data_IF_338626004965
#
_entry.id   IF_338626004965
#
_cell.length_a   1.000
_cell.length_b   1.000
_cell.length_c   1.000
_cell.angle_alpha   90.00
_cell.angle_beta   90.00
_cell.angle_gamma   90.00
#
_symmetry.space_group_name_H-M   'P 1'
#
loop_
_entity.id
_entity.type
_entity.pdbx_description
1 polymer ?
#
# COMPACT_ATOMS: atom_id res chain seq x y z
N UNK A 1 11.53 -12.91 27.17
CA UNK A 1 10.71 -12.54 26.55
C UNK A 1 9.50 -12.28 26.38
N UNK A 2 8.33 -11.92 26.52
CA UNK A 2 7.12 -12.73 26.69
C UNK A 2 6.19 -12.61 25.54
N UNK A 3 6.07 -13.56 24.26
CA UNK A 3 5.68 -13.09 23.70
C UNK A 3 5.45 -12.10 22.17
N UNK A 4 6.34 -12.03 22.04
CA UNK A 4 6.86 -10.51 21.38
C UNK A 4 5.74 -10.38 20.04
N UNK A 5 6.46 -11.75 19.58
CA UNK A 5 5.41 -12.52 18.20
C UNK A 5 4.00 -12.54 18.54
N UNK A 6 3.79 -12.74 19.18
CA UNK A 6 2.15 -12.82 19.74
C UNK A 6 1.55 -10.90 19.70
N UNK A 7 2.43 -10.37 20.34
CA UNK A 7 2.12 -8.77 20.26
C UNK A 7 2.49 -8.33 18.39
N UNK A 8 3.26 -8.99 18.07
CA UNK A 8 3.42 -8.00 16.98
C UNK A 8 2.01 -8.68 15.54
N UNK A 9 1.44 -9.58 15.81
CA UNK A 9 0.56 -10.11 15.18
C UNK A 9 -0.69 -10.14 15.91
N UNK A 10 -0.53 -9.56 17.02
CA UNK A 10 -2.23 -9.21 17.43
C UNK A 10 -2.09 -7.61 16.98
N UNK A 11 -1.20 -6.49 17.36
CA UNK A 11 -1.64 -5.22 16.83
C UNK A 11 -1.53 -5.17 15.04
N UNK A 12 -0.63 -6.03 14.51
CA UNK A 12 -0.67 -5.54 12.76
C UNK A 12 -2.38 -6.34 12.81
N UNK A 13 -2.79 -7.39 13.33
CA UNK A 13 -4.26 -7.98 12.86
C UNK A 13 -5.12 -6.62 13.35
N UNK A 14 -4.96 -6.26 14.09
CA UNK A 14 -6.53 -5.16 15.03
C UNK A 14 -6.10 -3.79 13.77
N UNK A 15 -4.97 -3.33 13.47
CA UNK A 15 -4.68 -2.14 12.79
C UNK A 15 -5.13 -2.30 11.23
N UNK A 16 -5.29 -3.74 10.90
CA UNK A 16 -5.32 -4.29 9.66
C UNK A 16 -6.69 -4.33 9.46
N UNK A 17 -7.70 -4.71 10.30
CA UNK A 17 -9.12 -4.40 10.53
C UNK A 17 -10.02 -3.75 10.19
N UNK A 18 -8.85 -2.61 11.50
CA UNK A 18 -9.26 -0.89 11.56
C UNK A 18 -9.22 -0.15 9.93
N UNK A 19 -8.07 -0.45 9.64
CA UNK A 19 -7.80 0.35 7.95
C UNK A 19 -9.09 -0.89 7.03
N UNK A 20 -8.68 -2.11 7.18
CA UNK A 20 -10.05 -2.45 6.31
C UNK A 20 -11.27 -1.92 6.33
N UNK A 21 -11.96 -1.41 7.32
CA UNK A 21 -13.12 -0.79 7.71
C UNK A 21 -13.27 0.14 6.87
N UNK A 22 -12.39 1.05 7.53
CA UNK A 22 -12.20 2.56 7.45
C UNK A 22 -12.45 2.61 5.52
N UNK A 23 -11.23 1.63 5.05
CA UNK A 23 -10.63 1.47 3.35
C UNK A 23 -12.56 1.25 2.58
N UNK A 24 -12.98 0.35 3.12
CA UNK A 24 -14.32 -0.67 2.65
C UNK A 24 -15.17 0.99 2.55
N UNK A 25 -15.28 1.74 3.34
CA UNK A 25 -16.18 2.71 3.09
C UNK A 25 -15.95 3.58 2.04
N UNK A 26 -14.66 4.02 1.53
CA UNK A 26 -14.60 4.61 0.24
C UNK A 26 -14.47 3.34 -1.25
N UNK A 27 -14.82 2.18 -0.81
CA UNK A 27 -14.83 0.96 -1.62
C UNK A 27 -13.37 0.81 -1.99
N UNK A 28 -12.48 0.18 -1.40
CA UNK A 28 -11.44 0.07 -1.53
C UNK A 28 -10.77 -0.81 -0.83
N UNK A 29 -10.16 -1.93 -0.92
CA UNK A 29 -9.64 -2.45 -0.46
C UNK A 29 -8.05 -2.52 0.39
N UNK A 30 -7.70 -2.98 0.97
CA UNK A 30 -6.06 -2.85 1.43
C UNK A 30 -5.03 -3.06 0.15
N UNK A 31 -5.70 -4.61 -0.31
CA UNK A 31 -4.71 -4.56 -1.83
C UNK A 31 -4.99 -3.25 -3.01
N UNK A 32 -5.85 -3.59 -2.91
CA UNK A 32 -6.20 -1.83 -3.90
C UNK A 32 -5.07 -0.16 -3.59
N UNK A 33 -5.48 -0.32 -2.01
CA UNK A 33 -4.75 0.84 -2.07
C UNK A 33 -3.09 0.57 -1.96
N UNK A 34 -2.65 -0.75 -1.54
CA UNK A 34 -1.11 -1.12 -1.54
C UNK A 34 -0.83 -1.07 -3.48
N UNK A 35 -1.44 -1.31 -3.66
CA UNK A 35 -1.00 -1.63 -5.23
C UNK A 35 -1.08 0.14 -5.88
N UNK A 36 -2.22 0.75 -5.80
CA UNK A 36 -1.73 1.86 -6.22
C UNK A 36 -0.82 3.06 -5.91
N UNK A 37 -0.53 2.63 -4.29
CA UNK A 37 0.71 3.29 -3.70
C UNK A 37 2.18 3.03 -3.86
N UNK A 38 2.03 1.83 -4.37
CA UNK A 38 3.05 1.50 -5.12
C UNK A 38 3.30 2.40 -6.50
N UNK A 39 2.57 1.64 -7.13
CA UNK A 39 2.80 2.61 -8.29
C UNK A 39 2.72 4.57 -8.36
N UNK A 40 2.43 4.86 -7.55
CA UNK A 40 2.54 6.58 -7.20
C UNK A 40 4.15 6.95 -6.42
N UNK A 41 4.38 5.86 -5.62
CA UNK A 41 5.59 5.62 -4.96
C UNK A 41 6.35 5.63 -6.33
N UNK A 42 6.81 4.43 -6.98
CA UNK A 42 7.54 4.23 -8.00
C UNK A 42 7.72 5.46 -8.62
N UNK A 43 6.36 6.02 -9.47
CA UNK A 43 6.24 7.46 -10.78
C UNK A 43 7.06 8.53 -10.05
N UNK A 44 6.96 8.66 -8.92
CA UNK A 44 7.47 9.72 -8.31
C UNK A 44 9.08 9.77 -7.82
N UNK A 45 9.38 8.64 -7.73
CA UNK A 45 10.69 8.47 -8.53
C UNK A 45 11.65 8.65 -9.62
N UNK A 46 10.63 8.76 -10.84
CA UNK A 46 10.52 9.00 -12.18
C UNK A 46 11.05 7.45 -12.18
N UNK A 47 10.66 6.42 -12.03
CA UNK A 47 10.42 5.26 -12.54
C UNK A 47 9.38 4.77 -12.97
N UNK A 48 8.77 3.59 -14.02
CA UNK A 48 8.24 3.41 -14.73
C UNK A 48 8.12 1.88 -13.67
N UNK A 49 6.29 1.46 -13.81
CA UNK A 49 6.20 -0.03 -13.86
C UNK A 49 5.06 -0.94 -13.84
N UNK A 50 5.87 -1.73 -14.18
CA UNK A 50 4.76 -2.79 -15.23
C UNK A 50 3.77 -3.36 -14.36
N UNK A 51 3.05 -4.14 -14.36
CA UNK A 51 2.31 -5.15 -13.30
C UNK A 51 3.20 -6.28 -12.48
N UNK A 52 4.27 -6.75 -13.29
CA UNK A 52 5.39 -7.80 -13.02
C UNK A 52 6.00 -7.15 -11.59
N UNK A 53 6.37 -6.19 -11.90
CA UNK A 53 7.37 -4.96 -10.77
C UNK A 53 6.79 -4.99 -9.88
N UNK A 54 5.32 -4.33 -9.81
CA UNK A 54 4.63 -3.97 -8.67
C UNK A 54 4.36 -5.63 -7.72
N UNK A 55 4.17 -6.80 -8.84
CA UNK A 55 3.70 -7.64 -7.98
C UNK A 55 5.36 -8.26 -6.86
N UNK A 56 6.30 -7.80 -7.62
CA UNK A 56 7.80 -8.25 -6.77
C UNK A 56 7.75 -7.49 -6.25
N UNK A 57 7.43 -5.91 -6.00
CA UNK A 57 8.03 -4.87 -4.65
C UNK A 57 6.54 -5.58 -4.01
N UNK A 58 5.35 -6.23 -3.93
CA UNK A 58 4.47 -6.54 -3.22
C UNK A 58 4.34 -8.01 -2.50
N UNK A 59 5.31 -8.71 -3.04
CA UNK A 59 5.27 -10.46 -3.05
C UNK A 59 3.55 -10.55 -3.51
N UNK A 60 3.34 -9.95 -4.33
CA UNK A 60 2.20 -10.98 -5.17
C UNK A 60 2.59 -11.62 -6.37
N UNK A 61 1.78 -12.61 -6.58
CA UNK A 61 1.94 -13.87 -7.85
C UNK A 61 1.27 -12.91 -8.88
N UNK A 62 1.48 -13.72 -10.10
CA UNK A 62 0.36 -12.71 -11.13
C UNK A 62 -1.11 -12.78 -11.31
N UNK A 63 -1.40 -13.75 -11.09
CA UNK A 63 -3.18 -14.11 -11.38
C UNK A 63 -3.35 -12.86 -9.57
N UNK A 64 -2.94 -12.82 -9.44
CA UNK A 64 -3.27 -11.78 -8.21
C UNK A 64 -3.66 -10.68 -8.55
N UNK A 65 -1.92 -10.21 -9.11
CA UNK A 65 -1.76 -8.81 -9.13
C UNK A 65 -2.60 -8.10 -10.47
N UNK A 66 -2.84 -8.98 -11.35
CA UNK A 66 -3.36 -9.10 -12.73
C UNK A 66 -4.52 -8.47 -12.29
N UNK A 67 -5.54 -9.15 -11.25
CA UNK A 67 -7.13 -8.94 -10.99
C UNK A 67 -7.47 -7.85 -10.35
N UNK A 68 -6.08 -7.65 -9.23
CA UNK A 68 -6.22 -6.02 -8.89
C UNK A 68 -6.02 -4.99 -10.04
N UNK A 69 -5.16 -4.95 -10.65
CA UNK A 69 -5.04 -3.83 -11.74
C UNK A 69 -6.45 -3.73 -12.21
N UNK A 70 -6.80 -4.89 -12.96
CA UNK A 70 -7.94 -4.92 -13.86
C UNK A 70 -9.41 -4.67 -13.11
N UNK A 71 -9.51 -4.23 -11.75
CA UNK A 71 -10.40 -3.87 -11.40
C UNK A 71 -9.99 -2.38 -10.65
N UNK A 72 -9.07 -1.90 -10.56
CA UNK A 72 -9.20 -0.83 -10.84
C UNK A 72 -8.85 0.11 -11.68
N UNK A 73 -8.27 -0.60 -13.04
CA UNK A 73 -8.45 -0.02 -14.35
C UNK A 73 -10.11 -0.02 -14.81
N UNK A 74 -10.58 -0.91 -14.05
CA UNK A 74 -12.73 -0.77 -14.47
C UNK A 74 -13.25 0.67 -13.77
N UNK A 75 -12.43 0.98 -12.23
CA UNK A 75 -12.91 1.87 -11.25
C UNK A 75 -12.33 3.49 -11.89
N UNK A 76 -11.44 3.41 -12.89
CA UNK A 76 -11.04 4.78 -13.43
C UNK A 76 -9.68 4.90 -12.88
N UNK A 77 -9.09 4.28 -11.83
CA UNK A 77 -7.99 4.70 -10.99
C UNK A 77 -6.99 4.90 -11.76
N UNK A 78 -6.22 3.63 -12.46
CA UNK A 78 -5.14 3.27 -12.52
C UNK A 78 -5.61 3.21 -14.88
N UNK A 79 -4.37 3.46 -15.42
CA UNK A 79 -4.22 3.32 -16.74
C UNK A 79 -3.05 2.75 -17.23
N UNK A 80 -3.03 1.64 -18.17
CA UNK A 80 -1.91 1.32 -18.63
C UNK A 80 -1.63 1.44 -20.03
N UNK A 81 -0.29 1.89 -20.23
CA UNK A 81 0.62 2.61 -21.27
C UNK A 81 1.45 1.67 -21.65
N UNK A 82 1.59 1.54 -23.18
CA UNK A 82 1.88 0.58 -23.45
C UNK A 82 3.72 0.83 -23.18
N UNK A 83 4.72 -0.32 -22.98
CA UNK A 83 5.98 -0.59 -22.88
C UNK A 83 6.08 -0.54 -24.80
N UNK A 84 6.71 1.11 -25.48
CA UNK A 84 7.02 0.69 -26.57
C UNK A 84 8.76 -0.29 -26.59
N UNK A 85 9.38 -0.71 -25.24
CA UNK A 85 11.07 -1.40 -25.57
C UNK A 85 10.25 -3.07 -25.55
N UNK A 86 8.78 -3.24 -25.09
CA UNK A 86 8.22 -4.41 -24.53
C UNK A 86 6.83 -4.27 -25.51
N UNK A 87 6.65 -4.89 -26.14
CA UNK A 87 5.38 -4.91 -26.71
C UNK A 87 3.78 -5.97 -25.76
N UNK A 88 4.93 -6.56 -25.38
CA UNK A 88 4.49 -7.59 -24.20
C UNK A 88 3.97 -7.10 -22.87
N UNK A 89 4.23 -6.08 -22.46
CA UNK A 89 3.78 -5.33 -20.66
C UNK A 89 3.40 -4.04 -21.48
N UNK A 90 3.15 -3.64 -20.02
CA UNK A 90 2.38 -2.45 -20.14
C UNK A 90 3.07 -1.43 -18.50
N UNK A 91 3.27 -0.19 -18.51
CA UNK A 91 3.27 0.70 -17.56
C UNK A 91 2.35 0.95 -17.03
N UNK A 92 1.86 1.09 -15.97
CA UNK A 92 0.98 1.39 -14.75
C UNK A 92 1.32 2.73 -14.57
N UNK A 93 0.01 3.75 -14.55
CA UNK A 93 -0.01 5.31 -13.97
C UNK A 93 -1.38 5.38 -13.03
N UNK A 94 -1.56 5.97 -12.13
CA UNK A 94 -2.83 6.58 -11.95
C UNK A 94 -3.28 7.48 -12.43
N UNK A 95 -4.36 7.56 -12.75
CA UNK A 95 -5.41 8.98 -13.43
C UNK A 95 -5.56 9.99 -12.04
N UNK A 96 -5.82 10.89 -12.27
CA UNK A 96 -6.26 11.79 -11.68
C UNK A 96 -6.95 11.45 -10.23
N UNK A 97 -8.04 10.93 -10.57
CA UNK A 97 -8.95 10.01 -9.96
C UNK A 97 -8.20 8.63 -8.82
N UNK A 98 -7.61 8.39 -9.85
CA UNK A 98 -6.22 7.16 -8.97
C UNK A 98 -5.77 8.29 -7.66
N UNK A 99 -5.33 9.40 -8.09
CA UNK A 99 -4.21 9.95 -7.37
C UNK A 99 -4.75 10.56 -6.37
N UNK A 100 -6.22 10.90 -6.13
CA UNK A 100 -7.10 11.56 -5.10
C UNK A 100 -7.75 10.38 -4.39
N UNK A 101 -8.10 9.53 -4.63
CA UNK A 101 -8.14 8.20 -3.97
C UNK A 101 -7.45 7.83 -2.82
N UNK A 102 -5.95 7.80 -3.41
CA UNK A 102 -4.97 7.05 -2.96
C UNK A 102 -4.34 8.54 -1.54
N UNK A 103 -4.65 9.77 -2.06
CA UNK A 103 -4.55 10.70 -0.86
C UNK A 103 -5.22 10.32 0.16
N UNK A 104 -6.96 10.21 -0.54
CA UNK A 104 -7.85 10.16 0.69
C UNK A 104 -7.74 9.14 1.84
N UNK A 105 -7.19 8.15 0.84
CA UNK A 105 -7.63 6.53 1.56
C UNK A 105 -5.89 6.67 2.64
N UNK A 106 -4.96 7.74 2.16
CA UNK A 106 -3.68 7.91 3.47
C UNK A 106 -3.95 8.74 4.32
N UNK A 107 -5.01 9.83 4.03
CA UNK A 107 -5.42 10.55 5.06
C UNK A 107 -6.63 9.58 6.49
N UNK A 108 -7.18 8.67 5.86
CA UNK A 108 -7.92 7.98 6.54
C UNK A 108 -6.76 6.62 7.27
N UNK A 109 -5.99 6.32 6.65
CA UNK A 109 -4.93 5.64 7.44
C UNK A 109 -4.11 6.19 8.26
N UNK A 110 -3.35 8.00 8.69
CA UNK A 110 -2.71 8.36 9.00
C UNK A 110 -3.72 8.26 10.19
N UNK A 111 -5.19 8.68 10.06
CA UNK A 111 -6.16 8.73 11.50
C UNK A 111 -6.34 7.03 12.22
N UNK A 112 -6.62 6.35 11.27
CA UNK A 112 -6.80 5.13 12.27
C UNK A 112 -5.31 4.89 13.19
N UNK A 113 -4.15 5.21 12.72
CA UNK A 113 -3.10 4.94 12.96
C UNK A 113 -2.62 5.84 14.26
N UNK A 114 -3.07 7.44 14.11
CA UNK A 114 -3.14 7.90 14.96
C UNK A 114 -4.17 7.75 16.45
N UNK A 115 -5.41 7.24 16.36
CA UNK A 115 -5.87 6.62 17.21
C UNK A 115 -5.29 5.72 17.92
N UNK A 116 -5.11 4.43 16.94
CA UNK A 116 -4.59 3.42 17.13
C UNK A 116 -2.74 3.36 18.45
N UNK A 117 -2.48 4.50 18.09
CA UNK A 117 -1.12 4.60 18.69
C UNK A 117 -1.63 6.00 19.64
N UNK A 118 -3.12 5.94 20.47
CA UNK A 118 -3.04 7.02 21.06
C UNK A 118 -2.66 6.87 22.65
N UNK A 119 -2.60 5.31 23.16
CA UNK A 119 -2.12 5.17 24.30
C UNK A 119 -0.56 5.74 24.61
N UNK A 120 0.19 5.84 23.51
CA UNK A 120 1.29 6.18 23.22
C UNK A 120 2.17 7.66 23.63
N UNK A 121 2.77 7.93 24.74
CA UNK A 121 3.32 9.50 24.47
C UNK A 121 4.08 9.37 22.64
N UNK A 122 4.44 10.71 22.95
CA UNK A 122 5.15 11.45 21.54
C UNK A 122 6.65 10.57 21.53
N UNK A 123 7.29 10.74 22.62
CA UNK A 123 8.81 10.06 22.44
C UNK A 123 8.38 8.28 22.19
N UNK A 124 7.66 7.81 22.61
CA UNK A 124 7.70 6.30 22.27
C UNK A 124 6.41 6.23 20.88
N UNK A 125 6.11 7.06 20.35
CA UNK A 125 5.47 6.96 18.98
C UNK A 125 6.71 7.38 18.15
N UNK A 126 7.67 8.27 18.08
CA UNK A 126 8.81 8.28 17.62
C UNK A 126 9.78 7.07 17.51
N UNK A 127 10.27 6.68 18.43
CA UNK A 127 10.86 5.23 18.96
C UNK A 127 10.16 4.38 18.02
N UNK A 128 8.65 4.27 18.28
CA UNK A 128 8.28 3.25 16.99
C UNK A 128 8.66 3.18 15.87
N UNK A 129 8.38 4.24 15.38
CA UNK A 129 8.86 4.58 13.89
C UNK A 129 9.83 4.42 13.45
N UNK A 130 11.19 4.87 14.28
CA UNK A 130 12.04 4.46 13.77
C UNK A 130 12.38 2.86 14.18
N UNK A 131 11.84 1.99 15.03
CA UNK A 131 12.37 0.88 14.98
C UNK A 131 11.52 0.08 13.75
N UNK A 132 10.42 0.94 13.37
CA UNK A 132 9.61 -0.17 12.50
C UNK A 132 10.28 0.34 10.71
N UNK A 133 10.83 1.27 10.66
CA UNK A 133 11.84 1.77 10.03
C UNK A 133 13.33 0.86 9.59
N UNK A 134 13.67 0.44 11.01
CA UNK A 134 14.62 -0.19 10.69
C UNK A 134 14.57 -1.76 10.91
N UNK A 135 13.18 -2.19 11.02
CA UNK A 135 12.66 -3.65 10.30
C UNK A 135 12.19 -3.64 9.36
N UNK A 136 11.79 -2.30 8.72
CA UNK A 136 11.59 -2.64 6.94
C UNK A 136 12.75 -2.31 5.91
N UNK A 137 13.94 -2.55 6.78
CA UNK A 137 15.24 -2.06 5.80
C UNK A 137 15.56 -3.62 5.22
N UNK A 138 15.31 -3.69 3.44
CA UNK A 138 15.59 -4.77 2.65
C UNK A 138 16.87 -5.06 2.86
N UNK A 139 17.35 -5.44 3.94
CA UNK A 139 18.89 -5.66 4.04
C UNK A 139 18.85 -7.73 4.75
N UNK A 140 18.13 -7.76 3.95
CA UNK A 140 18.34 -9.49 4.85
C UNK A 140 19.27 -10.38 3.25
#
# INVERSE_FOLDING_TARGET
MDNISYLFMNCSKKLKYELNEALMMKNITIQQWTVMNQVELNNSWGKTSTSVEIGENLDMDKPTISGIVKRLEKKGYIIKERNIEDNRSYYLQLTSDGKHIVQACQQLSDEIVKFFLKPLTKHEITSLQNILMKLNKEEF
#
